data_IF_882120791158
#
_entry.id   IF_882120791158
#
_cell.length_a   1.000
_cell.length_b   1.000
_cell.length_c   1.000
_cell.angle_alpha   90.00
_cell.angle_beta   90.00
_cell.angle_gamma   90.00
#
_symmetry.space_group_name_H-M   'P 1'
#
loop_
_entity.id
_entity.type
_entity.pdbx_description
1 polymer ?
#
# COMPACT_ATOMS: atom_id res chain seq x y z
N UNK A 1 -17.04 -2.40 15.73
CA UNK A 1 -17.91 -0.90 15.26
C UNK A 1 -16.60 -0.04 14.86
N UNK A 2 -15.53 0.76 15.65
CA UNK A 2 -15.06 2.04 15.21
C UNK A 2 -13.87 1.45 14.98
N UNK A 3 -12.90 0.24 15.15
CA UNK A 3 -11.47 0.16 14.43
C UNK A 3 -11.51 -0.46 13.19
N UNK A 4 -12.52 -0.99 12.29
CA UNK A 4 -12.83 -0.82 10.99
C UNK A 4 -13.34 0.25 10.33
N UNK A 5 -14.28 1.15 10.85
CA UNK A 5 -14.37 2.31 10.41
C UNK A 5 -13.30 3.18 10.57
N UNK A 6 -12.56 2.89 11.65
CA UNK A 6 -10.70 3.47 11.82
C UNK A 6 -9.97 3.37 10.67
N UNK A 7 -9.50 1.90 10.57
CA UNK A 7 -8.78 1.38 9.21
C UNK A 7 -9.67 1.80 8.02
N UNK A 8 -10.82 1.27 7.51
CA UNK A 8 -11.14 2.31 6.54
C UNK A 8 -11.78 3.52 6.37
N UNK A 9 -11.81 4.19 7.37
CA UNK A 9 -12.03 5.74 7.24
C UNK A 9 -10.36 6.38 8.12
N UNK A 10 -9.29 5.58 7.91
CA UNK A 10 -7.61 5.77 8.40
C UNK A 10 -7.51 5.64 6.90
N UNK A 11 -7.68 4.95 6.19
CA UNK A 11 -7.19 4.61 4.84
C UNK A 11 -8.20 5.27 3.60
N UNK A 12 -9.36 5.87 4.14
CA UNK A 12 -9.89 7.13 3.50
C UNK A 12 -9.70 8.35 3.94
N UNK A 13 -8.99 9.04 5.22
CA UNK A 13 -8.70 10.15 5.40
C UNK A 13 -7.17 10.10 5.04
N UNK A 14 -6.53 9.15 4.82
CA UNK A 14 -5.19 9.01 4.14
C UNK A 14 -5.34 8.92 3.21
N UNK A 15 -6.48 8.55 2.27
CA UNK A 15 -6.32 8.90 1.13
C UNK A 15 -7.55 9.57 0.67
N UNK A 16 -6.82 11.20 0.85
CA UNK A 16 -7.17 12.28 0.32
C UNK A 16 -6.60 12.69 -0.96
N UNK A 17 -6.97 12.96 -2.17
CA UNK A 17 -6.83 13.35 -3.22
C UNK A 17 -5.98 14.99 -2.31
N UNK A 18 -5.23 15.03 -2.47
CA UNK A 18 -4.66 16.69 -2.30
C UNK A 18 -4.99 16.77 -3.84
N UNK A 19 -6.13 17.00 -4.27
CA UNK A 19 -6.44 18.07 -5.37
C UNK A 19 -6.27 19.36 -4.88
N UNK A 20 -5.67 20.37 -5.47
CA UNK A 20 -5.41 21.54 -4.98
C UNK A 20 -6.86 22.42 -4.75
N UNK A 21 -6.86 23.17 -3.66
CA UNK A 21 -7.96 23.58 -3.39
C UNK A 21 -7.70 25.20 -4.70
N UNK A 22 -9.31 24.94 -5.21
CA UNK A 22 -9.13 25.98 -6.10
C UNK A 22 -9.82 27.24 -5.03
N UNK A 23 -9.02 28.41 -5.50
CA UNK A 23 -9.07 29.61 -5.18
C UNK A 23 -10.26 30.43 -5.23
N UNK A 24 -11.42 30.57 -4.34
CA UNK A 24 -12.55 31.48 -4.09
C UNK A 24 -12.38 32.70 -5.41
N UNK A 25 -13.66 33.03 -6.22
CA UNK A 25 -13.57 34.48 -6.72
C UNK A 25 -14.14 35.29 -5.66
N UNK A 26 -13.49 36.68 -6.05
CA UNK A 26 -13.65 37.76 -5.80
C UNK A 26 -12.87 39.10 -6.53
N UNK A 27 -13.19 39.80 -7.61
CA UNK A 27 -12.66 40.51 -8.49
C UNK A 27 -11.91 41.92 -7.72
N UNK A 28 -10.64 42.45 -8.19
CA UNK A 28 -10.65 43.63 -8.51
C UNK A 28 -8.89 43.72 -9.00
N UNK A 29 -8.99 44.26 -10.04
CA UNK A 29 -7.39 45.14 -10.50
C UNK A 29 -6.62 44.52 -11.44
N UNK A 30 -6.80 44.80 -12.91
CA UNK A 30 -6.09 44.67 -14.12
C UNK A 30 -4.62 45.69 -13.88
N UNK A 31 -3.54 45.02 -13.93
CA UNK A 31 -2.77 45.29 -14.81
C UNK A 31 -1.84 44.21 -15.38
N UNK A 32 -1.52 43.97 -16.62
CA UNK A 32 -0.30 43.73 -17.34
C UNK A 32 0.95 43.00 -16.58
N UNK A 33 0.98 41.81 -17.05
CA UNK A 33 2.08 41.22 -18.04
C UNK A 33 1.88 39.36 -18.19
N UNK A 34 1.64 38.88 -19.73
CA UNK A 34 2.50 38.43 -20.71
C UNK A 34 1.31 36.66 -20.74
N UNK A 35 0.82 36.30 -21.52
CA UNK A 35 0.48 35.17 -21.45
C UNK A 35 1.29 33.85 -21.26
N UNK A 36 1.52 33.63 -20.18
CA UNK A 36 2.17 32.44 -20.11
C UNK A 36 1.67 30.95 -20.45
N UNK A 37 2.01 30.40 -21.30
CA UNK A 37 1.96 29.74 -22.30
C UNK A 37 2.92 28.29 -21.69
N UNK A 38 2.38 27.63 -20.24
CA UNK A 38 3.10 26.59 -19.82
C UNK A 38 3.10 25.53 -21.37
N UNK A 39 3.74 24.73 -21.34
CA UNK A 39 4.33 24.10 -22.22
C UNK A 39 3.91 22.59 -21.85
N UNK A 40 2.98 22.05 -22.48
CA UNK A 40 2.91 20.47 -22.65
C UNK A 40 3.94 19.33 -21.43
N UNK A 41 5.39 19.93 -21.70
CA UNK A 41 6.47 19.19 -20.73
C UNK A 41 6.41 19.19 -19.61
N UNK A 42 5.77 19.81 -18.79
CA UNK A 42 5.81 20.66 -17.20
C UNK A 42 4.82 19.21 -16.76
N UNK A 43 4.42 18.30 -17.17
CA UNK A 43 3.73 17.26 -16.48
C UNK A 43 4.03 15.78 -16.69
N UNK A 44 5.31 15.65 -16.98
CA UNK A 44 6.35 14.54 -16.75
C UNK A 44 7.35 14.36 -15.68
N UNK A 45 7.09 13.39 -14.30
CA UNK A 45 7.92 12.73 -13.81
C UNK A 45 8.78 11.51 -14.36
N UNK A 46 9.43 11.76 -14.89
CA UNK A 46 10.46 10.65 -16.06
C UNK A 46 10.62 9.18 -15.38
N UNK A 47 10.90 9.50 -13.81
CA UNK A 47 11.61 8.66 -13.23
C UNK A 47 10.27 7.53 -11.76
N UNK A 48 9.39 8.50 -11.51
CA UNK A 48 8.27 8.23 -10.64
C UNK A 48 6.64 8.38 -11.24
N UNK A 49 6.20 6.98 -11.16
CA UNK A 49 4.47 6.90 -11.18
C UNK A 49 3.89 6.58 -10.00
N UNK A 50 2.49 7.16 -10.20
CA UNK A 50 1.73 6.58 -8.99
C UNK A 50 1.08 5.06 -9.32
N UNK A 51 1.26 4.26 -8.32
CA UNK A 51 0.39 2.84 -8.52
C UNK A 51 -0.64 2.88 -7.64
N UNK A 52 -1.41 2.31 -8.07
CA UNK A 52 -2.75 1.68 -7.33
C UNK A 52 -2.31 0.59 -6.82
N UNK A 53 -3.45 0.43 -5.89
CA UNK A 53 -2.71 -0.95 -4.57
C UNK A 53 -4.94 -1.08 -4.57
N UNK A 54 -5.50 -2.19 -4.68
CA UNK A 54 -6.52 -2.42 -5.10
C UNK A 54 -6.97 -3.00 -3.35
N UNK A 55 -7.34 -2.87 -2.74
CA UNK A 55 -7.80 -3.51 -1.32
C UNK A 55 -8.75 -4.47 -0.86
N UNK A 56 -10.19 -4.18 -1.94
CA UNK A 56 -11.32 -4.72 -2.78
C UNK A 56 -12.06 -4.25 -3.51
N UNK A 57 -13.16 -4.76 -4.30
CA UNK A 57 -13.59 -4.14 -5.29
C UNK A 57 -14.11 -2.58 -5.45
N UNK A 58 -14.08 -1.75 -4.55
CA UNK A 58 -15.03 -0.59 -4.21
C UNK A 58 -13.36 0.19 -3.35
N UNK A 59 -12.54 -0.32 -2.86
CA UNK A 59 -11.63 0.72 -2.14
C UNK A 59 -10.01 -0.09 -2.79
N UNK A 60 -9.48 0.86 -3.14
CA UNK A 60 -7.88 1.11 -3.08
C UNK A 60 -7.01 2.25 -2.72
N UNK A 61 -5.61 2.28 -2.74
CA UNK A 61 -5.15 3.25 -2.48
C UNK A 61 -4.12 3.56 -3.03
N UNK A 62 -3.51 4.49 -3.09
CA UNK A 62 -2.16 4.78 -4.42
C UNK A 62 -0.40 5.02 -3.53
N UNK A 63 -0.10 5.09 -4.01
CA UNK A 63 1.84 5.66 -3.71
C UNK A 63 2.52 5.77 -5.06
N UNK A 64 3.22 6.72 -4.39
CA UNK A 64 4.51 7.03 -5.35
C UNK A 64 5.62 5.74 -5.47
N UNK A 65 5.78 5.39 -6.89
CA UNK A 65 6.77 4.09 -7.18
C UNK A 65 7.48 4.81 -8.07
N UNK A 66 9.19 4.60 -7.75
CA UNK A 66 10.25 4.80 -8.74
C UNK A 66 10.37 3.54 -9.80
N UNK A 67 10.15 4.38 -11.23
CA UNK A 67 10.60 3.09 -12.41
C UNK A 67 12.01 2.65 -12.35
N UNK A 68 12.24 1.30 -12.23
CA UNK A 68 14.01 1.12 -11.95
C UNK A 68 14.54 1.51 -13.57
N UNK A 69 15.61 1.56 -13.51
CA UNK A 69 16.22 2.04 -14.60
C UNK A 69 16.33 3.20 -15.13
N UNK A 70 15.43 4.12 -13.94
CA UNK A 70 15.80 5.57 -14.52
C UNK A 70 16.54 6.73 -13.59
N UNK A 71 16.81 7.14 -13.70
CA UNK A 71 17.46 8.69 -12.86
C UNK A 71 16.38 9.40 -12.07
N UNK A 72 16.38 9.25 -10.69
CA UNK A 72 15.41 10.28 -9.89
C UNK A 72 16.44 11.75 -9.86
N UNK A 73 14.99 12.18 -9.68
CA UNK A 73 15.42 14.12 -9.39
C UNK A 73 15.31 13.92 -7.73
N UNK A 74 15.83 15.02 -6.98
CA UNK A 74 15.80 15.19 -5.76
C UNK A 74 14.44 15.35 -4.82
N UNK A 75 13.83 15.95 -6.17
CA UNK A 75 12.44 16.52 -5.94
C UNK A 75 11.61 15.30 -5.93
N UNK A 76 12.29 14.29 -6.60
CA UNK A 76 11.28 12.44 -6.71
C UNK A 76 11.47 11.89 -5.34
N UNK A 77 12.65 12.13 -4.74
CA UNK A 77 13.33 11.38 -3.89
C UNK A 77 12.74 11.90 -2.46
N UNK A 78 12.64 13.55 -2.37
CA UNK A 78 11.79 13.87 -1.36
C UNK A 78 10.06 13.69 -1.36
N UNK A 79 9.66 13.94 -2.38
CA UNK A 79 7.99 13.34 -2.90
C UNK A 79 7.56 12.30 -2.11
N UNK A 80 8.87 10.83 -2.68
CA UNK A 80 8.30 9.48 -2.37
C UNK A 80 8.90 9.31 -0.63
N UNK A 81 9.73 9.84 -0.29
CA UNK A 81 10.32 10.42 1.17
C UNK A 81 9.21 10.57 2.02
N UNK A 82 8.52 11.94 1.79
CA UNK A 82 7.08 12.50 2.16
C UNK A 82 6.44 11.43 2.59
N UNK A 83 5.79 10.87 1.51
CA UNK A 83 4.58 10.41 1.38
C UNK A 83 4.96 8.88 2.13
N UNK A 84 6.09 8.00 2.38
CA UNK A 84 6.75 7.19 2.98
C UNK A 84 6.16 6.65 4.50
N UNK A 85 6.23 7.63 5.33
CA UNK A 85 5.43 7.54 6.17
C UNK A 85 4.13 6.94 6.55
N UNK A 86 3.23 7.81 5.39
CA UNK A 86 1.53 7.04 5.45
C UNK A 86 1.52 6.07 4.72
N UNK A 87 2.17 5.61 3.39
CA UNK A 87 2.44 4.18 3.48
C UNK A 87 2.45 3.14 4.40
N UNK A 88 3.88 3.42 4.55
CA UNK A 88 3.98 2.52 5.78
C UNK A 88 3.13 2.30 7.04
N UNK A 89 2.41 2.99 7.53
CA UNK A 89 1.31 3.12 8.40
C UNK A 89 -0.43 2.31 7.93
N UNK A 90 -0.10 2.27 6.25
CA UNK A 90 -1.08 1.29 5.45
C UNK A 90 -0.61 -0.09 5.73
N UNK A 91 0.96 -0.04 5.68
CA UNK A 91 1.91 -1.73 5.16
C UNK A 91 1.69 -2.07 7.07
N UNK A 92 1.46 -1.14 7.70
CA UNK A 92 1.62 -1.88 9.27
C UNK A 92 0.23 -2.20 9.67
N UNK A 93 -1.02 -1.44 9.07
CA UNK A 93 -2.35 -2.22 9.02
C UNK A 93 -2.51 -3.53 8.42
N UNK A 94 -1.96 -3.91 7.16
CA UNK A 94 -1.75 -5.42 6.55
C UNK A 94 -0.80 -5.94 7.49
N UNK A 95 0.01 -5.86 7.70
CA UNK A 95 1.20 -6.27 8.45
C UNK A 95 0.62 -7.48 9.44
N UNK A 96 -0.03 -6.12 10.66
CA UNK A 96 -0.76 -6.45 11.75
C UNK A 96 -2.08 -7.44 10.99
N UNK A 97 -2.78 -7.65 10.17
CA UNK A 97 -3.90 -7.93 10.03
C UNK A 97 -3.38 -9.79 9.38
N UNK A 98 -3.22 -9.60 8.76
CA UNK A 98 -2.34 -10.63 7.75
C UNK A 98 -1.15 -11.49 8.34
N UNK A 99 -0.15 -11.19 8.79
CA UNK A 99 0.98 -11.50 9.51
C UNK A 99 2.14 -11.34 7.68
N UNK A 100 2.74 -10.97 7.84
CA UNK A 100 4.45 -10.72 6.98
C UNK A 100 5.11 -12.33 7.73
N UNK A 101 6.14 -12.03 6.38
CA UNK A 101 7.38 -12.99 6.34
C UNK A 101 8.78 -12.26 5.68
N UNK A 102 9.74 -11.77 6.59
CA UNK A 102 10.88 -10.93 6.66
C UNK A 102 12.06 -11.86 5.75
N UNK A 103 12.32 -11.60 4.10
CA UNK A 103 13.39 -12.27 3.69
C UNK A 103 14.18 -11.85 3.57
N UNK A 104 15.17 -11.77 3.38
CA UNK A 104 16.51 -11.40 3.47
C UNK A 104 17.66 -12.28 2.26
N UNK A 105 19.29 -12.07 2.32
CA UNK A 105 19.76 -13.07 1.18
C UNK A 105 20.09 -13.95 1.98
N UNK A 106 20.28 -14.29 3.35
CA UNK A 106 20.17 -15.73 4.13
C UNK A 106 19.25 -16.36 4.25
N UNK A 107 18.26 -15.94 3.86
CA UNK A 107 16.70 -16.73 4.01
C UNK A 107 16.49 -17.75 3.01
N UNK A 108 17.15 -19.14 3.62
CA UNK A 108 17.37 -20.26 2.43
C UNK A 108 16.05 -21.37 2.33
N UNK A 109 15.47 -20.58 3.17
CA UNK A 109 13.65 -21.32 3.34
C UNK A 109 12.52 -20.73 3.89
N UNK A 110 11.48 -20.82 2.80
CA UNK A 110 9.98 -20.30 3.13
C UNK A 110 8.87 -20.39 4.82
N UNK A 111 9.38 -21.73 4.84
CA UNK A 111 8.52 -22.78 5.70
C UNK A 111 9.66 -22.50 7.70
N UNK A 112 10.46 -21.94 7.49
CA UNK A 112 11.06 -21.72 8.96
C UNK A 112 11.32 -20.33 9.34
N UNK A 113 10.45 -19.31 8.72
CA UNK A 113 10.16 -18.33 8.98
C UNK A 113 9.02 -17.81 10.29
N UNK A 114 8.40 -17.14 10.94
CA UNK A 114 7.88 -17.23 12.06
C UNK A 114 7.39 -15.58 11.38
N UNK A 115 6.02 -15.57 11.47
CA UNK A 115 5.50 -14.56 10.93
C UNK A 115 5.39 -13.76 11.61
N UNK A 116 5.70 -12.09 11.63
CA UNK A 116 5.70 -10.69 12.20
C UNK A 116 4.68 -10.24 12.11
N UNK A 117 3.81 -9.65 13.08
CA UNK A 117 2.41 -8.73 13.15
C UNK A 117 2.89 -7.56 13.28
N UNK A 118 4.59 -7.25 13.63
CA UNK A 118 4.44 -5.47 14.01
C UNK A 118 5.30 -5.07 13.05
N UNK A 119 4.78 -3.93 11.70
CA UNK A 119 5.52 -3.72 10.76
C UNK A 119 7.47 -2.95 11.89
N UNK A 120 7.48 -2.47 13.06
CA UNK A 120 8.93 -2.40 13.68
C UNK A 120 9.66 -3.40 13.56
N UNK A 121 9.39 -4.65 13.40
CA UNK A 121 10.22 -5.58 13.18
C UNK A 121 9.82 -5.84 11.80
N UNK A 122 9.51 -5.39 10.72
CA UNK A 122 10.08 -5.49 9.12
C UNK A 122 11.13 -4.23 9.26
N UNK A 123 10.78 -3.29 9.36
CA UNK A 123 11.76 -1.97 9.79
C UNK A 123 13.31 -2.37 10.05
N UNK A 124 12.67 -3.68 11.59
CA UNK A 124 14.13 -3.30 12.13
C UNK A 124 15.01 -4.37 11.01
N UNK A 125 13.87 -5.72 10.27
CA UNK A 125 14.75 -6.55 9.86
C UNK A 125 15.47 -5.89 8.75
N UNK A 126 14.45 -4.88 8.16
CA UNK A 126 15.37 -4.30 6.47
C UNK A 126 16.86 -3.34 7.29
N UNK A 127 16.70 -2.55 8.33
CA UNK A 127 17.75 -2.14 8.56
C UNK A 127 18.89 -2.94 9.59
N UNK A 128 18.79 -4.07 9.48
CA UNK A 128 19.91 -4.93 9.84
C UNK A 128 20.46 -5.51 8.64
N UNK A 129 19.38 -5.58 7.47
CA UNK A 129 20.01 -5.54 5.92
C UNK A 129 20.84 -4.82 5.49
N UNK A 130 20.97 -3.11 6.50
CA UNK A 130 21.66 -2.22 5.70
C UNK A 130 20.51 -1.04 5.03
N UNK A 131 19.33 -0.69 5.04
CA UNK A 131 18.42 -0.24 4.42
C UNK A 131 18.01 0.67 5.67
N UNK A 132 18.88 1.81 5.73
CA UNK A 132 19.04 2.98 6.72
C UNK A 132 17.69 3.68 6.03
N UNK A 133 18.01 4.02 4.89
CA UNK A 133 17.07 4.73 3.77
C UNK A 133 16.86 3.88 2.44
N UNK A 134 15.16 3.71 2.59
CA UNK A 134 14.99 3.04 1.15
C UNK A 134 13.29 3.46 0.40
N UNK A 135 13.01 3.25 -0.44
CA UNK A 135 11.82 3.28 -1.22
C UNK A 135 11.13 1.84 -1.08
N UNK A 136 9.91 2.03 -1.30
CA UNK A 136 9.19 0.57 -1.43
C UNK A 136 8.57 0.25 -2.47
N UNK A 137 8.53 -0.81 -3.16
CA UNK A 137 7.77 -1.73 -4.06
C UNK A 137 7.02 -2.40 -3.56
N UNK A 138 6.01 -2.69 -3.70
CA UNK A 138 4.75 -3.55 -3.36
C UNK A 138 4.17 -3.98 -4.78
N UNK A 139 4.50 -5.24 -5.03
CA UNK A 139 3.79 -5.98 -5.73
C UNK A 139 2.52 -6.86 -5.27
N UNK A 140 1.18 -7.18 -5.52
CA UNK A 140 0.27 -7.35 -5.21
C UNK A 140 -0.77 -8.33 -6.33
N UNK A 141 -1.51 -9.52 -5.42
CA UNK A 141 -2.25 -9.82 -6.38
C UNK A 141 -3.59 -9.60 -5.85
N UNK A 142 -4.23 -9.18 -6.28
CA UNK A 142 -5.99 -8.72 -6.20
C UNK A 142 -6.56 -9.77 -5.09
N UNK A 143 -7.04 -9.24 -4.00
CA UNK A 143 -7.30 -9.67 -2.80
C UNK A 143 -9.11 -8.91 -2.56
N UNK A 144 -9.95 -10.04 -1.92
CA UNK A 144 -10.82 -10.02 -1.82
C UNK A 144 -11.33 -10.24 -0.10
N UNK A 145 -11.53 -8.80 0.47
CA UNK A 145 -11.70 -8.39 1.78
C UNK A 145 -12.91 -8.23 1.71
N UNK A 146 -13.49 -8.90 2.78
CA UNK A 146 -15.22 -8.35 3.28
C UNK A 146 -15.40 -8.90 5.03
N UNK A 147 -16.40 -8.00 5.39
CA UNK A 147 -16.84 -8.61 6.96
C UNK A 147 -17.38 -9.33 6.85
N UNK A 148 -17.40 -10.47 8.26
CA UNK A 148 -17.76 -11.53 7.76
C UNK A 148 -19.05 -11.71 9.43
N UNK A 149 -19.92 -11.79 9.27
CA UNK A 149 -20.70 -11.88 10.30
C UNK A 149 -21.51 -13.42 10.35
N UNK A 150 -20.81 -14.34 11.35
CA UNK A 150 -21.19 -15.49 11.82
C UNK A 150 -22.61 -16.07 11.99
N UNK A 151 -23.36 -15.15 11.90
CA UNK A 151 -25.15 -15.54 11.86
C UNK A 151 -25.41 -15.17 10.73
N UNK A 152 -26.44 -16.25 9.84
CA UNK A 152 -26.92 -16.30 8.77
C UNK A 152 -28.13 -16.18 8.95
N UNK A 153 -28.82 -16.27 9.81
CA UNK A 153 -30.35 -16.05 10.04
C UNK A 153 -30.75 -14.97 10.99
N UNK A 154 -30.34 -14.30 11.63
CA UNK A 154 -30.98 -13.27 12.17
C UNK A 154 -30.97 -11.92 11.54
N UNK A 155 -31.81 -11.63 10.76
CA UNK A 155 -32.09 -10.21 10.21
C UNK A 155 -32.46 -9.24 11.40
N UNK A 156 -31.20 -8.93 11.96
CA UNK A 156 -30.99 -7.59 12.39
C UNK A 156 -29.35 -6.61 12.23
N UNK A 157 -28.90 -5.41 11.38
CA UNK A 157 -28.03 -4.50 11.15
C UNK A 157 -27.47 -4.77 12.31
N UNK A 158 -26.67 -5.96 13.03
CA UNK A 158 -25.70 -6.01 13.88
C UNK A 158 -24.77 -5.00 13.45
N UNK A 159 -24.26 -4.00 13.86
CA UNK A 159 -22.96 -2.92 13.25
C UNK A 159 -21.47 -3.05 13.61
N UNK A 160 -21.75 -4.25 14.85
CA UNK A 160 -20.63 -4.56 15.53
C UNK A 160 -20.51 -6.13 14.56
N UNK A 161 -19.73 -5.98 13.20
CA UNK A 161 -19.10 -7.11 12.81
C UNK A 161 -17.64 -7.46 13.88
N UNK A 162 -17.23 -8.47 14.41
CA UNK A 162 -16.06 -8.73 15.22
C UNK A 162 -15.15 -9.42 13.56
N UNK A 163 -15.93 -10.01 13.51
CA UNK A 163 -14.90 -10.50 11.97
C UNK A 163 -14.46 -10.26 10.69
N UNK A 164 -13.41 -10.44 10.26
CA UNK A 164 -13.40 -10.03 8.46
C UNK A 164 -12.98 -11.77 7.72
N UNK A 165 -13.20 -11.58 6.79
CA UNK A 165 -12.97 -12.88 5.72
C UNK A 165 -12.09 -12.76 4.60
N UNK A 166 -11.20 -12.77 4.40
CA UNK A 166 -9.94 -13.17 3.38
C UNK A 166 -9.74 -13.85 2.70
N UNK A 167 -10.04 -13.84 0.89
CA UNK A 167 -9.61 -15.03 -0.25
C UNK A 167 -8.41 -14.44 -0.65
N UNK A 168 -7.84 -15.13 -1.21
CA UNK A 168 -6.52 -15.24 -0.98
C UNK A 168 -5.73 -13.73 -1.54
N UNK A 169 -4.90 -13.42 -0.48
CA UNK A 169 -3.84 -12.38 -0.77
C UNK A 169 -2.15 -12.44 -0.88
N UNK A 170 -1.89 -12.23 -2.22
CA UNK A 170 -0.22 -12.52 -1.77
C UNK A 170 0.10 -10.85 -2.04
N UNK A 171 0.82 -10.00 -1.11
CA UNK A 171 1.55 -8.93 -0.80
C UNK A 171 2.80 -9.15 -1.05
N UNK A 172 4.24 -8.46 -1.44
CA UNK A 172 5.38 -8.59 -1.76
C UNK A 172 6.08 -7.21 -1.92
N UNK A 173 6.43 -6.83 -0.67
CA UNK A 173 6.33 -5.19 -0.28
C UNK A 173 8.25 -5.51 -0.40
N UNK A 174 8.96 -4.96 -0.90
CA UNK A 174 10.30 -4.89 -1.45
C UNK A 174 11.30 -3.80 -1.11
N UNK A 175 11.93 -3.97 -0.23
CA UNK A 175 13.01 -2.79 0.23
C UNK A 175 14.15 -1.98 -0.77
N UNK A 176 14.35 -0.38 -1.52
CA UNK A 176 15.41 -0.65 -2.51
C UNK A 176 16.17 0.24 -1.89
N UNK A 177 17.38 0.08 -1.88
CA UNK A 177 18.64 1.66 -1.66
C UNK A 177 18.75 2.11 -2.82
N UNK A 178 18.46 3.71 -2.55
CA UNK A 178 18.95 4.66 -3.58
C UNK A 178 20.16 4.95 -3.32
N UNK A 179 21.19 5.25 -4.40
CA UNK A 179 22.65 5.71 -4.55
C UNK A 179 22.64 7.22 -5.20
N UNK A 180 23.30 8.02 -4.88
CA UNK A 180 23.70 9.60 -4.83
C UNK A 180 24.63 8.95 -6.43
N UNK A 181 24.29 9.81 -7.20
CA UNK A 181 24.77 9.79 -8.80
C UNK A 181 25.21 11.33 -9.15
N UNK A 182 26.23 11.72 -10.26
CA UNK A 182 26.30 13.05 -10.71
C UNK A 182 25.31 13.56 -11.06
N UNK A 183 24.11 13.26 -11.34
CA UNK A 183 22.89 13.79 -12.08
C UNK A 183 21.31 13.52 -10.94
N UNK A 184 21.92 12.89 -9.78
CA UNK A 184 20.26 12.44 -8.88
C UNK A 184 20.47 11.40 -8.45
N UNK A 185 19.82 11.02 -8.04
CA UNK A 185 19.69 9.26 -7.32
C UNK A 185 18.99 8.50 -8.36
N UNK A 186 19.72 7.06 -8.17
CA UNK A 186 19.91 5.75 -8.80
C UNK A 186 19.18 4.42 -7.88
N UNK A 187 18.35 3.31 -8.47
CA UNK A 187 17.76 2.36 -7.34
C UNK A 187 19.80 1.18 -7.24
N UNK A 188 19.85 1.12 -6.35
CA UNK A 188 21.34 0.47 -5.89
C UNK A 188 21.53 -0.89 -6.94
N UNK A 189 22.11 -0.82 -7.84
CA UNK A 189 22.53 -2.35 -8.39
C UNK A 189 23.51 -2.77 -8.39
N UNK A 190 24.28 -3.97 -8.01
CA UNK A 190 22.93 -5.24 -8.06
C UNK A 190 21.92 -5.29 -6.39
N UNK A 191 20.59 -5.20 -6.73
CA UNK A 191 19.91 -5.18 -5.75
C UNK A 191 20.46 -6.27 -4.60
N UNK A 192 20.37 -5.99 -3.15
CA UNK A 192 20.20 -6.03 -2.26
C UNK A 192 18.69 -6.87 -1.75
N UNK A 193 18.64 -8.23 -1.57
CA UNK A 193 17.22 -9.12 -1.31
C UNK A 193 17.12 -8.36 -0.10
N UNK A 194 15.91 -7.86 0.16
CA UNK A 194 15.11 -7.21 1.25
C UNK A 194 13.77 -7.30 1.12
N UNK A 195 12.70 -7.94 1.84
CA UNK A 195 11.45 -8.05 1.41
C UNK A 195 10.65 -8.47 2.66
N UNK A 196 9.19 -7.85 2.51
CA UNK A 196 8.05 -8.46 3.32
C UNK A 196 6.93 -9.46 2.73
N UNK A 197 7.23 -10.54 2.77
CA UNK A 197 5.66 -11.09 1.93
C UNK A 197 4.56 -11.36 3.18
N UNK A 198 3.71 -10.73 2.60
CA UNK A 198 2.06 -10.99 3.48
C UNK A 198 1.49 -12.42 2.55
N UNK A 199 1.82 -13.57 2.33
CA UNK A 199 1.02 -14.68 2.06
C UNK A 199 -0.13 -15.37 2.93
N UNK A 200 -1.08 -15.17 2.84
CA UNK A 200 -2.92 -15.89 3.58
C UNK A 200 -2.36 -17.17 3.54
N UNK A 201 -2.29 -17.52 2.28
CA UNK A 201 -2.31 -19.35 1.73
C UNK A 201 -3.29 -19.67 1.49
N UNK A 202 -4.49 -19.75 2.25
CA UNK A 202 -5.79 -20.00 2.16
C UNK A 202 -6.45 -18.82 2.90
N UNK A 203 -7.64 -19.20 2.55
CA UNK A 203 -9.06 -18.68 3.16
C UNK A 203 -9.15 -18.33 4.41
N UNK A 204 -9.19 -17.40 5.10
CA UNK A 204 -9.49 -17.42 6.80
C UNK A 204 -10.41 -16.52 7.12
N UNK A 205 -11.16 -16.50 7.88
CA UNK A 205 -11.55 -15.51 8.90
C UNK A 205 -11.05 -14.90 10.20
N UNK A 206 -10.73 -13.36 10.66
CA UNK A 206 -10.10 -13.23 11.58
C UNK A 206 -10.77 -12.30 12.81
N UNK A 207 -11.08 -12.84 13.80
CA UNK A 207 -11.43 -11.52 14.68
C UNK A 207 -10.43 -10.38 15.07
N UNK A 208 -11.23 -9.25 14.78
CA UNK A 208 -10.86 -8.12 15.05
C UNK A 208 -9.75 -7.58 16.04
N UNK A 209 -10.65 -8.28 17.12
CA UNK A 209 -10.20 -7.72 18.66
C UNK A 209 -9.54 -8.28 19.12
N UNK A 210 -9.47 -10.01 19.22
CA UNK A 210 -8.56 -10.85 19.78
C UNK A 210 -7.53 -11.31 18.89
N UNK A 211 -7.09 -11.00 17.71
CA UNK A 211 -6.44 -11.55 16.81
C UNK A 211 -7.07 -13.20 16.33
N UNK A 212 -7.70 -13.70 16.95
CA UNK A 212 -7.85 -14.99 16.67
C UNK A 212 -7.87 -15.11 15.30
N UNK A 213 -7.54 -16.33 14.51
CA UNK A 213 -7.43 -16.83 13.11
C UNK A 213 -8.21 -18.07 12.72
N UNK A 214 -9.03 -18.41 11.87
CA UNK A 214 -9.66 -19.54 11.52
C UNK A 214 -9.95 -20.07 10.07
N UNK A 215 -8.95 -20.97 9.18
CA UNK A 215 -9.26 -21.29 7.91
C UNK A 215 -10.37 -21.80 7.49
N UNK A 216 -11.35 -21.35 6.68
CA UNK A 216 -11.94 -21.20 6.13
C UNK A 216 -12.20 -21.72 4.30
N UNK A 217 -12.29 -22.84 3.80
CA UNK A 217 -12.25 -22.53 2.57
C UNK A 217 -13.62 -22.28 1.65
N UNK A 218 -14.65 -22.06 2.37
CA UNK A 218 -15.73 -21.92 1.73
C UNK A 218 -16.36 -20.36 2.06
N UNK A 219 -15.54 -19.58 2.17
CA UNK A 219 -16.20 -18.23 2.22
C UNK A 219 -16.38 -16.92 1.11
N UNK A 220 -16.00 -17.83 -0.17
CA UNK A 220 -16.83 -17.49 -1.30
C UNK A 220 -16.77 -15.56 -1.19
N UNK A 221 -15.70 -15.42 -0.87
CA UNK A 221 -15.81 -13.36 -0.72
C UNK A 221 -14.82 -13.49 -2.27
N UNK A 222 -14.39 -13.77 -3.03
CA UNK A 222 -14.19 -13.55 -4.09
C UNK A 222 -14.84 -13.99 -4.98
N UNK A 223 -15.37 -13.38 -5.90
CA UNK A 223 -16.06 -13.75 -7.19
C UNK A 223 -14.86 -13.85 -8.05
N UNK A 224 -15.57 -14.42 -9.61
CA UNK A 224 -14.82 -14.28 -10.69
C UNK A 224 -14.21 -13.80 -11.79
N UNK A 225 -15.17 -12.08 -11.04
CA UNK A 225 -15.12 -11.13 -11.97
C UNK A 225 -14.21 -10.23 -10.91
N UNK A 226 -13.95 -10.21 -9.72
CA UNK A 226 -13.05 -9.53 -8.89
C UNK A 226 -11.70 -9.66 -9.57
N UNK A 227 -11.44 -10.55 -10.20
CA UNK A 227 -9.46 -10.59 -10.72
C UNK A 227 -10.03 -9.79 -12.35
N UNK A 228 -11.02 -9.65 -12.78
CA UNK A 228 -11.16 -9.41 -14.30
C UNK A 228 -11.30 -7.57 -14.59
N UNK A 229 -11.90 -6.75 -13.23
CA UNK A 229 -11.77 -5.35 -13.41
C UNK A 229 -10.63 -4.68 -12.63
N UNK A 230 -9.68 -4.08 -13.38
CA UNK A 230 -8.79 -3.65 -13.40
C UNK A 230 -9.08 -2.40 -12.29
N UNK A 231 -8.42 -1.94 -11.72
CA UNK A 231 -8.71 -1.06 -10.74
C UNK A 231 -8.57 0.35 -11.07
N UNK A 232 -8.14 0.62 -12.29
CA UNK A 232 -8.39 2.41 -13.36
C UNK A 232 -9.71 1.87 -14.14
N UNK A 233 -10.70 1.38 -14.29
CA UNK A 233 -12.13 1.18 -14.62
C UNK A 233 -13.50 2.71 -14.35
N UNK A 234 -12.73 2.57 -12.89
CA UNK A 234 -13.81 3.87 -12.90
C UNK A 234 -13.45 5.13 -12.77
#
# INVERSE_FOLDING_TARGET
NEEIQAIQQFVKDNISDRTPTEPSDTPLAIQNSQPVNRDPKELRIPGVVKRIIPIDNDTSWEYWWCVPGRLLLAEDVDLMTSDLPRVESILEQLVWLFGGHCFGKECDRLGDLLPVHDWQEVLTFARQHGFESYLLDIDYLPTAIKRYNQQPDSAEDSTDTEYIAVEPAHWHIEFFQITPTNGGYEIQHPKTICSCQIWTGKPFIKHLHTGETSIRYDLWVAHPLDLTQPPWFK
#
